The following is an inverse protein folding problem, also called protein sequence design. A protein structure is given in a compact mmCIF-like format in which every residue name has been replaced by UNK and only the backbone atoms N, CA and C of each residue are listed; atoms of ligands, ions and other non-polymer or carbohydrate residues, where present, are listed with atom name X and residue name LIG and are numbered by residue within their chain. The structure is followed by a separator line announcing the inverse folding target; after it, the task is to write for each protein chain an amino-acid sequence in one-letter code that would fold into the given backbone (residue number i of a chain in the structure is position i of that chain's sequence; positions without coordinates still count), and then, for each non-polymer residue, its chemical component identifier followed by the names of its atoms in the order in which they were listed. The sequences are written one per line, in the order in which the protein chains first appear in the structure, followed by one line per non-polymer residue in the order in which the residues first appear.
data_IF_852703613444
#
_entry.id   IF_852703613444
#
_cell.length_a   1.000
_cell.length_b   1.000
_cell.length_c   1.000
_cell.angle_alpha   90.00
_cell.angle_beta   90.00
_cell.angle_gamma   90.00
#
_symmetry.space_group_name_H-M   'P 1'
#
loop_
_entity.id
_entity.type
_entity.pdbx_description
1 polymer ?
#
# COMPACT_ATOMS: atom_id res chain seq x y z
N UNK A 1 -26.67 -3.32 -6.53
CA UNK A 1 -26.30 -4.99 -5.91
C UNK A 1 -24.65 -5.16 -6.17
N UNK A 2 -24.44 -4.56 -7.01
CA UNK A 2 -22.57 -5.52 -7.41
C UNK A 2 -21.86 -3.68 -6.63
N UNK A 3 -22.18 -2.82 -6.37
CA UNK A 3 -21.60 -1.74 -5.38
C UNK A 3 -21.61 -2.71 -3.65
N UNK A 4 -22.39 -3.16 -3.16
CA UNK A 4 -22.68 -3.46 -2.27
C UNK A 4 -21.48 -5.06 -2.05
N UNK A 5 -21.94 -5.76 -2.86
CA UNK A 5 -21.15 -7.02 -3.29
C UNK A 5 -19.67 -6.72 -2.98
N UNK A 6 -19.18 -5.77 -3.66
CA UNK A 6 -17.80 -4.94 -3.82
C UNK A 6 -17.32 -4.86 -2.41
N UNK A 7 -18.42 -3.76 -2.02
CA UNK A 7 -17.81 -3.61 -0.32
C UNK A 7 -17.65 -4.85 0.43
N UNK A 8 -18.47 -5.94 0.40
CA UNK A 8 -18.46 -6.98 1.40
C UNK A 8 -17.29 -7.46 0.75
N UNK A 9 -16.75 -7.87 -0.46
CA UNK A 9 -15.38 -8.86 -1.04
C UNK A 9 -14.16 -7.86 -0.27
N UNK A 10 -14.08 -6.45 -0.13
CA UNK A 10 -13.12 -5.83 0.29
C UNK A 10 -13.05 -5.32 1.49
N UNK A 11 -14.28 -5.61 2.10
CA UNK A 11 -14.45 -5.59 4.09
C UNK A 11 -13.11 -6.53 4.92
N UNK A 12 -12.48 -5.78 5.60
CA UNK A 12 -11.08 -6.76 6.70
C UNK A 12 -12.05 -6.53 7.99
N UNK A 13 -11.68 -7.78 8.43
CA UNK A 13 -12.37 -7.95 9.62
C UNK A 13 -11.26 -7.08 10.74
N UNK A 14 -12.04 -6.75 11.89
CA UNK A 14 -11.57 -5.78 12.58
C UNK A 14 -10.21 -6.13 13.41
N UNK A 15 -9.87 -7.46 13.44
CA UNK A 15 -8.25 -8.28 14.09
C UNK A 15 -7.21 -7.33 12.99
N UNK A 16 -7.26 -6.82 11.89
CA UNK A 16 -6.59 -6.09 10.36
C UNK A 16 -6.12 -4.86 11.44
N UNK A 17 -6.54 -4.26 12.14
CA UNK A 17 -5.99 -3.19 12.90
C UNK A 17 -4.88 -3.26 13.32
N UNK A 18 -4.73 -4.34 14.27
CA UNK A 18 -3.57 -4.84 14.66
C UNK A 18 -1.98 -5.73 13.79
N UNK A 19 -2.78 -5.80 12.66
CA UNK A 19 -1.53 -6.07 11.38
C UNK A 19 0.03 -5.72 11.98
N UNK A 20 1.32 -6.20 12.13
CA UNK A 20 2.44 -5.44 12.06
C UNK A 20 2.97 -6.18 10.15
N UNK A 21 2.17 -6.69 9.41
CA UNK A 21 3.06 -6.77 7.72
C UNK A 21 1.96 -6.67 7.84
N UNK A 22 2.16 -6.86 5.72
CA UNK A 22 1.02 -6.46 4.43
C UNK A 22 -0.03 -8.44 4.58
N UNK A 23 1.14 -9.25 4.35
CA UNK A 23 0.21 -10.28 4.92
C UNK A 23 -1.05 -11.23 5.86
N UNK A 24 -0.34 -10.32 7.52
CA UNK A 24 -0.96 -10.22 8.04
C UNK A 24 -3.30 -9.30 7.95
N UNK A 25 -3.11 -8.72 6.71
CA UNK A 25 -4.00 -7.80 6.44
C UNK A 25 -5.13 -8.43 5.27
N UNK A 26 -4.48 -9.83 4.28
CA UNK A 26 -4.73 -10.20 3.39
C UNK A 26 -6.01 -11.46 3.66
N UNK A 27 -7.20 -11.05 4.63
CA UNK A 27 -8.24 -11.91 5.45
C UNK A 27 -9.51 -11.58 4.35
N UNK A 28 -10.02 -10.15 3.36
CA UNK A 28 -10.80 -10.03 2.86
C UNK A 28 -10.75 -11.24 1.49
N UNK A 29 -12.42 -11.06 1.29
CA UNK A 29 -12.73 -12.40 0.13
C UNK A 29 -11.55 -12.16 -1.04
N UNK A 30 -11.61 -10.48 -1.42
CA UNK A 30 -10.44 -10.67 -2.64
C UNK A 30 -9.24 -11.19 -2.55
N UNK A 31 -8.93 -11.23 -1.11
CA UNK A 31 -7.26 -11.83 -0.94
C UNK A 31 -7.43 -13.35 -1.54
N UNK A 32 -8.57 -13.70 -0.86
CA UNK A 32 -8.06 -15.49 -0.54
C UNK A 32 -9.40 -16.42 -1.99
N UNK A 33 -10.32 -16.01 -2.84
CA UNK A 33 -11.37 -16.27 -3.72
C UNK A 33 -9.77 -16.33 -5.05
N UNK A 34 -10.72 -17.57 -6.00
CA UNK A 34 -10.18 -17.40 -7.28
C UNK A 34 -9.97 -15.48 -7.61
N UNK A 35 -8.69 -16.02 -8.46
CA UNK A 35 -8.55 -14.42 -8.97
C UNK A 35 -9.40 -14.62 -10.19
N UNK A 36 -9.12 -15.12 -10.81
CA UNK A 36 -10.52 -14.69 -11.78
C UNK A 36 -11.85 -14.65 -11.57
N UNK A 37 -11.94 -14.72 -10.52
CA UNK A 37 -13.64 -14.22 -9.83
C UNK A 37 -13.06 -13.22 -9.40
N UNK A 38 -12.10 -12.68 -8.59
CA UNK A 38 -11.78 -11.26 -8.33
C UNK A 38 -11.84 -10.56 -9.22
N UNK A 39 -11.63 -10.61 -10.43
CA UNK A 39 -11.17 -9.68 -11.62
C UNK A 39 -12.48 -9.57 -12.22
N UNK A 40 -13.53 -10.70 -12.64
CA UNK A 40 -14.61 -10.05 -12.77
C UNK A 40 -15.35 -9.58 -11.63
N UNK A 41 -15.79 -9.43 -10.55
CA UNK A 41 -16.61 -8.82 -9.93
C UNK A 41 -15.57 -7.39 -9.75
N UNK A 42 -14.48 -7.10 -10.02
CA UNK A 42 -14.15 -5.74 -9.74
C UNK A 42 -14.46 -4.93 -11.26
N UNK A 43 -13.85 -5.92 -12.25
CA UNK A 43 -14.93 -4.80 -13.45
C UNK A 43 -16.13 -5.03 -13.83
N UNK A 44 -16.87 -5.93 -13.15
CA UNK A 44 -18.37 -5.54 -12.88
C UNK A 44 -18.93 -3.94 -12.13
N UNK A 45 -18.09 -4.32 -10.85
CA UNK A 45 -18.08 -3.14 -9.88
C UNK A 45 -17.83 -1.62 -10.74
N UNK A 46 -16.81 -1.75 -11.65
CA UNK A 46 -16.35 -0.47 -12.27
C UNK A 46 -17.37 -0.04 -13.59
N UNK A 47 -18.02 -0.97 -13.72
CA UNK A 47 -18.87 -1.01 -15.17
C UNK A 47 -19.66 0.24 -15.10
N UNK A 48 -20.35 1.21 -13.92
CA UNK A 48 -21.01 1.98 -13.41
C UNK A 48 -19.71 3.23 -13.81
N UNK A 49 -18.70 3.41 -14.43
CA UNK A 49 -18.00 4.49 -14.56
C UNK A 49 -17.11 5.36 -13.26
N UNK A 50 -17.63 4.97 -12.09
CA UNK A 50 -17.10 6.03 -10.83
C UNK A 50 -16.32 4.75 -10.45
N UNK A 51 -14.66 5.02 -10.04
CA UNK A 51 -13.79 4.51 -9.60
C UNK A 51 -14.18 3.70 -8.14
N UNK A 52 -13.94 2.41 -7.65
CA UNK A 52 -14.55 1.59 -6.52
C UNK A 52 -13.15 1.80 -5.51
N UNK A 53 -13.13 1.73 -4.60
CA UNK A 53 -12.13 0.96 -3.52
C UNK A 53 -11.33 0.00 -3.85
N UNK A 54 -10.04 0.13 -4.35
CA UNK A 54 -9.66 -1.13 -4.56
C UNK A 54 -7.77 -1.37 -4.36
N UNK A 55 -7.39 -2.45 -3.38
CA UNK A 55 -6.18 -1.89 -3.41
C UNK A 55 -5.59 -2.34 -5.00
N UNK A 56 -4.28 -1.06 -4.90
CA UNK A 56 -3.05 -1.15 -6.07
C UNK A 56 -3.23 -1.86 -7.01
N UNK A 57 -2.37 -3.54 -6.62
CA UNK A 57 -2.00 -4.87 -7.02
C UNK A 57 -3.28 -5.35 -7.80
N UNK A 58 -4.86 -5.07 -7.66
CA UNK A 58 -6.07 -5.58 -8.21
C UNK A 58 -6.30 -4.33 -9.51
N UNK A 59 -6.22 -3.25 -9.13
CA UNK A 59 -5.94 -1.92 -10.50
C UNK A 59 -4.55 -2.47 -10.98
N UNK A 60 -3.17 -3.08 -11.08
CA UNK A 60 -2.28 -2.76 -11.86
C UNK A 60 -2.88 -3.97 -12.31
N UNK A 61 -3.06 -5.12 -11.78
CA UNK A 61 -3.58 -6.52 -12.20
C UNK A 61 -4.62 -6.14 -13.50
N UNK A 62 -5.61 -5.91 -13.36
CA UNK A 62 -7.22 -5.42 -13.94
C UNK A 62 -6.55 -4.59 -15.41
N UNK A 63 -5.42 -3.75 -14.90
CA UNK A 63 -4.33 -2.97 -16.33
C UNK A 63 -3.44 -3.93 -17.31
N UNK A 64 -3.55 -5.26 -16.45
CA UNK A 64 -2.27 -6.22 -17.49
C UNK A 64 -1.20 -6.06 -16.69
N UNK A 65 -0.92 -4.86 -16.04
CA UNK A 65 0.81 -5.04 -15.53
C UNK A 65 1.33 -5.55 -14.48
N UNK A 66 0.83 -6.04 -13.87
CA UNK A 66 1.18 -7.16 -13.07
C UNK A 66 0.80 -8.84 -13.42
N UNK A 67 1.23 -9.85 -13.54
CA UNK A 67 0.86 -11.08 -14.16
C UNK A 67 -0.42 -11.71 -13.40
N UNK A 68 0.20 -11.41 -11.71
CA UNK A 68 -0.98 -12.86 -10.48
C UNK A 68 -0.98 -11.74 -9.60
N UNK A 69 -1.93 -11.81 -8.75
CA UNK A 69 -2.43 -11.37 -7.28
C UNK A 69 -1.16 -11.26 -5.98
N UNK A 70 -0.34 -12.75 -6.48
CA UNK A 70 0.95 -13.25 -6.31
C UNK A 70 2.14 -12.11 -6.27
N UNK A 71 1.94 -11.48 -7.27
CA UNK A 71 3.26 -10.78 -8.00
C UNK A 71 2.88 -9.03 -7.14
N UNK A 72 1.65 -8.91 -6.55
CA UNK A 72 1.58 -7.89 -5.87
C UNK A 72 1.74 -8.06 -4.37
N UNK A 73 1.77 -9.43 -4.21
CA UNK A 73 1.57 -9.96 -2.47
C UNK A 73 2.78 -10.11 -2.16
N UNK A 74 4.02 -10.65 -3.65
CA UNK A 74 5.61 -10.67 -3.33
C UNK A 74 5.72 -8.96 -2.83
N UNK A 75 5.56 -8.41 -3.91
CA UNK A 75 6.15 -6.52 -3.41
C UNK A 75 5.50 -6.32 -2.39
N UNK A 76 4.69 -6.09 -1.98
CA UNK A 76 4.40 -5.74 -0.53
C UNK A 76 5.57 -6.99 0.38
N UNK A 77 5.45 -7.81 0.44
CA UNK A 77 6.07 -8.47 1.61
C UNK A 77 7.58 -8.29 1.15
N UNK A 78 8.17 -8.08 0.18
CA UNK A 78 9.34 -7.51 0.11
C UNK A 78 9.70 -6.58 1.09
N UNK A 79 9.35 -4.80 0.37
CA UNK A 79 8.92 -4.02 1.09
C UNK A 79 9.09 -4.21 2.23
N UNK A 80 8.22 -4.82 3.16
CA UNK A 80 7.68 -5.54 4.62
C UNK A 80 9.15 -5.95 5.27
N UNK A 81 9.99 -7.23 4.60
CA UNK A 81 11.43 -7.82 4.60
C UNK A 81 12.54 -6.94 4.51
N UNK A 82 12.51 -5.73 3.94
CA UNK A 82 13.49 -4.67 3.53
C UNK A 82 13.52 -3.95 4.81
N UNK A 83 11.91 -2.92 4.97
CA UNK A 83 11.65 -1.83 6.50
C UNK A 83 11.69 -2.48 7.88
N UNK A 84 11.26 -3.77 7.54
CA UNK A 84 10.89 -4.16 9.22
C UNK A 84 12.39 -4.88 10.32
N UNK A 85 13.67 -4.64 9.18
CA UNK A 85 14.39 -5.04 9.50
C UNK A 85 15.56 -3.47 10.27
N UNK A 86 15.12 -2.84 9.66
CA UNK A 86 15.66 -1.10 10.07
C UNK A 86 14.76 -0.51 11.34
N UNK A 87 15.40 0.07 12.12
CA UNK A 87 14.96 1.22 12.96
C UNK A 87 14.51 2.01 12.50
N UNK A 88 12.90 2.38 13.27
CA UNK A 88 12.22 3.43 13.15
C UNK A 88 11.15 3.42 11.59
N UNK A 89 10.88 2.55 11.03
CA UNK A 89 10.09 1.95 9.89
C UNK A 89 8.98 1.22 10.71
N UNK A 90 7.52 1.62 10.71
CA UNK A 90 6.77 0.72 11.43
C UNK A 90 5.60 0.48 10.16
N UNK A 91 4.92 -0.56 10.16
CA UNK A 91 3.77 -0.87 9.29
C UNK A 91 2.68 -0.56 9.42
N UNK A 92 1.77 0.43 9.29
CA UNK A 92 0.49 0.86 9.30
C UNK A 92 -0.81 0.12 8.37
N UNK A 93 -1.85 -0.55 9.01
CA UNK A 93 -2.03 -1.73 8.54
C UNK A 93 -4.08 -0.75 8.30
N UNK A 94 -4.01 0.35 8.89
CA UNK A 94 -5.37 1.30 8.55
C UNK A 94 -5.71 1.67 7.69
N UNK A 95 -5.46 1.40 6.19
CA UNK A 95 -5.57 2.08 4.92
C UNK A 95 -7.29 1.82 4.88
N UNK A 96 -7.91 2.85 4.45
CA UNK A 96 -9.23 2.33 4.57
C UNK A 96 -9.87 1.18 3.81
N UNK A 97 -11.18 0.53 3.97
CA UNK A 97 -11.66 -0.78 2.91
C UNK A 97 -10.91 -0.50 1.59
N UNK A 98 -10.58 -1.67 1.41
CA UNK A 98 -9.94 -1.97 0.05
C UNK A 98 -8.66 -1.56 -0.28
N UNK A 99 -7.84 -0.59 0.21
CA UNK A 99 -6.74 -0.18 0.49
C UNK A 99 -5.42 -0.74 1.14
N UNK A 100 -4.34 -0.76 0.54
CA UNK A 100 -3.34 -1.36 0.82
C UNK A 100 -2.59 -0.82 2.53
N UNK A 101 -1.96 -1.02 3.51
CA UNK A 101 -1.23 -0.83 4.61
C UNK A 101 -0.31 -0.14 3.95
N UNK A 102 0.15 0.84 4.73
CA UNK A 102 1.48 1.55 4.70
C UNK A 102 3.33 1.67 5.27
N UNK A 103 3.91 2.10 5.27
CA UNK A 103 4.77 2.20 6.04
C UNK A 103 5.60 3.17 6.65
N UNK A 104 5.29 3.82 7.61
CA UNK A 104 5.92 5.40 8.07
C UNK A 104 7.04 4.98 8.52
N UNK A 105 8.36 6.28 8.64
CA UNK A 105 9.78 6.67 9.57
C UNK A 105 9.14 7.27 10.07
N UNK A 106 9.03 6.91 11.67
CA UNK A 106 9.19 7.46 12.58
C UNK A 106 10.55 7.92 13.45
N UNK A 107 11.25 9.18 13.05
CA UNK A 107 12.56 9.03 14.25
C UNK A 107 12.40 9.18 15.53
N UNK A 108 13.91 8.24 16.25
CA UNK A 108 13.57 7.57 17.60
C UNK A 108 13.92 9.60 18.29
N UNK A 109 14.17 10.13 17.92
CA UNK A 109 14.37 11.68 18.47
C UNK A 109 13.59 12.61 17.83
N UNK A 110 12.79 12.99 18.71
CA UNK A 110 11.82 14.41 18.87
C UNK A 110 12.62 15.21 18.56
N UNK A 111 13.49 15.56 17.18
CA UNK A 111 14.28 16.97 16.92
C UNK A 111 13.14 18.10 17.12
N UNK A 112 13.99 19.37 17.67
CA UNK A 112 13.37 20.22 17.54
C UNK A 112 12.72 20.82 16.51
N UNK A 113 12.28 19.93 15.19
CA UNK A 113 11.72 20.49 13.82
C UNK A 113 10.63 20.78 13.27
N UNK A 114 9.93 20.46 14.52
CA UNK A 114 8.72 20.18 14.10
C UNK A 114 8.03 19.94 13.34
N UNK A 115 7.78 18.95 12.75
CA UNK A 115 7.60 17.73 11.29
C UNK A 115 6.22 16.87 12.40
N UNK A 116 5.00 17.02 11.80
CA UNK A 116 3.83 16.53 12.27
C UNK A 116 3.28 15.39 11.50
N UNK A 117 3.76 15.54 10.22
CA UNK A 117 3.35 14.03 9.45
C UNK A 117 4.92 13.30 8.92
N UNK A 118 5.33 11.94 9.49
CA UNK A 118 6.09 10.97 8.65
C UNK A 118 6.54 11.07 7.69
N UNK A 119 7.92 10.35 7.20
CA UNK A 119 7.73 9.96 6.18
C UNK A 119 7.20 8.64 5.25
N UNK A 120 6.52 8.54 4.59
CA UNK A 120 5.19 7.42 4.21
C UNK A 120 6.12 6.74 3.15
N UNK A 121 5.88 5.14 2.56
CA UNK A 121 6.18 4.28 1.82
C UNK A 121 5.04 4.10 1.69
N UNK A 122 4.05 4.37 0.27
CA UNK A 122 3.28 3.88 -0.16
C UNK A 122 3.27 2.79 -1.55
N UNK A 123 2.74 2.06 -1.60
CA UNK A 123 2.18 0.82 -2.66
C UNK A 123 1.35 1.28 -3.79
N UNK A 124 1.60 1.82 -4.80
CA UNK A 124 0.67 2.50 -6.02
C UNK A 124 0.60 1.72 -7.41
N UNK A 125 -0.13 1.87 -8.03
CA UNK A 125 -0.31 1.52 -9.67
C UNK A 125 -0.61 2.75 -10.58
N UNK A 126 0.36 4.05 -9.80
CA UNK A 126 0.40 4.98 -11.02
C UNK A 126 1.32 4.87 -12.08
N UNK A 127 2.32 4.04 -11.87
CA UNK A 127 3.96 3.82 -12.37
C UNK A 127 4.34 2.25 -12.26
N UNK A 128 5.30 2.17 -12.81
CA UNK A 128 5.69 0.30 -13.12
C UNK A 128 6.58 0.11 -11.75
N UNK A 129 7.22 1.09 -11.01
CA UNK A 129 7.56 1.44 -9.62
C UNK A 129 7.09 0.60 -8.26
N UNK A 130 5.97 1.01 -8.76
CA UNK A 130 4.67 0.15 -7.78
C UNK A 130 4.78 1.12 -6.22
N UNK A 131 5.87 1.82 -5.90
CA UNK A 131 6.03 2.79 -4.51
C UNK A 131 6.48 3.91 -4.94
N UNK A 132 5.59 4.55 -4.35
CA UNK A 132 5.61 6.18 -3.97
C UNK A 132 6.09 6.48 -2.47
N UNK A 133 6.57 7.14 -2.27
CA UNK A 133 7.53 7.51 -1.12
C UNK A 133 7.09 9.42 -0.71
N UNK A 134 6.14 9.47 0.03
CA UNK A 134 5.91 10.67 0.48
C UNK A 134 7.08 11.65 1.45
N UNK A 135 7.83 12.18 1.41
CA UNK A 135 9.07 12.86 2.44
C UNK A 135 8.00 13.39 3.43
N UNK A 136 8.89 13.17 4.70
CA UNK A 136 8.11 13.92 5.79
C UNK A 136 8.09 15.29 5.94
N UNK A 137 6.91 15.93 6.32
CA UNK A 137 6.67 17.38 5.82
C UNK A 137 5.99 17.92 6.67
N UNK A 138 5.60 19.52 7.03
CA UNK A 138 4.74 20.37 7.64
C UNK A 138 3.78 20.69 6.70
N UNK A 139 2.53 20.59 7.02
CA UNK A 139 1.28 21.44 6.57
C UNK A 139 1.17 20.88 5.04
N UNK A 140 1.27 21.59 4.07
CA UNK A 140 0.79 20.65 2.38
C UNK A 140 1.26 18.93 2.12
N UNK A 141 0.78 19.00 1.69
CA UNK A 141 1.51 17.37 1.50
C UNK A 141 2.12 17.56 -0.04
N UNK A 142 3.51 17.01 -0.04
CA UNK A 142 4.62 17.50 -1.42
C UNK A 142 4.26 15.90 -1.92
N UNK A 143 4.63 16.07 -3.42
CA UNK A 143 4.62 15.39 -4.63
C UNK A 143 4.88 14.26 -3.83
N UNK A 144 4.48 13.25 -4.48
CA UNK A 144 5.04 11.55 -4.02
C UNK A 144 6.21 11.51 -5.17
N UNK A 145 7.00 11.21 -4.36
CA UNK A 145 8.16 10.30 -4.96
C UNK A 145 8.36 9.27 -5.81
N UNK A 146 8.40 8.82 -6.85
CA UNK A 146 8.09 8.00 -7.46
C UNK A 146 9.57 6.65 -7.40
N UNK A 147 9.16 5.88 -6.99
CA UNK A 147 10.69 5.22 -6.86
C UNK A 147 10.54 3.45 -7.95
N UNK A 148 11.74 3.20 -8.47
CA UNK A 148 11.66 2.48 -9.10
C UNK A 148 11.90 1.08 -8.37
N UNK A 149 11.01 0.29 -7.92
CA UNK A 149 10.65 -0.77 -7.45
C UNK A 149 11.67 -0.72 -5.98
N UNK A 150 11.59 -2.26 -5.71
CA UNK A 150 12.69 -2.44 -4.24
C UNK A 150 13.92 -2.22 -4.23
N UNK A 151 14.50 -2.06 -5.73
CA UNK A 151 16.17 -1.81 -5.60
C UNK A 151 16.01 -0.19 -5.72
N UNK A 152 15.39 0.24 -6.37
CA UNK A 152 15.41 2.42 -6.53
C UNK A 152 15.20 2.49 -4.69
N UNK A 153 14.13 1.31 -4.37
CA UNK A 153 13.90 1.98 -2.97
C UNK A 153 15.46 1.82 -1.80
N UNK A 154 15.50 0.19 -2.12
CA UNK A 154 16.86 0.44 -1.43
C UNK A 154 18.28 1.50 -1.33
N UNK A 155 18.15 1.93 -2.70
CA UNK A 155 19.25 2.34 -3.34
C UNK A 155 19.26 3.78 -2.37
N UNK A 156 17.77 4.54 -2.13
CA UNK A 156 17.60 5.71 -1.49
C UNK A 156 16.74 5.76 0.22
N UNK A 157 16.72 4.61 0.72
CA UNK A 157 16.55 4.50 1.68
C UNK A 157 17.23 5.40 3.33
N UNK A 158 18.52 5.55 2.71
CA UNK A 158 19.31 6.58 3.42
C UNK A 158 18.68 8.27 3.40
N UNK A 159 18.47 8.71 2.15
CA UNK A 159 17.75 9.93 1.39
C UNK A 159 16.95 10.37 2.71
N UNK A 160 15.91 9.06 2.64
CA UNK A 160 14.24 9.16 3.03
C UNK A 160 14.71 8.90 4.66
N UNK A 161 15.99 8.56 5.12
CA UNK A 161 15.51 8.01 6.54
C UNK A 161 16.37 9.79 6.66
N UNK A 162 17.00 10.51 6.07
CA UNK A 162 18.07 11.26 6.96
C UNK A 162 17.51 13.00 6.91
N UNK A 163 15.76 12.53 6.71
CA UNK A 163 14.97 13.86 6.23
C UNK A 163 15.18 14.20 8.09
N UNK A 164 15.22 15.11 8.54
CA UNK A 164 15.30 16.03 9.78
C UNK A 164 14.55 17.21 10.08
#
# INVERSE_FOLDING_TARGET
MLALEWSQAIELPRVAASATRPAEIRKAWIHRAPQEHVLSLFRAACAGGEPVPAPWWLRALAAGRIESRSDGFRIEDRIAQLLGRRPGWEYVPWASDGESGYWEFMPSEHGAAGHAIPTTVLNTDSHSGWIDVLPAHSGRTPEPVAVAGLAGLRARLGEFEAVR
#
